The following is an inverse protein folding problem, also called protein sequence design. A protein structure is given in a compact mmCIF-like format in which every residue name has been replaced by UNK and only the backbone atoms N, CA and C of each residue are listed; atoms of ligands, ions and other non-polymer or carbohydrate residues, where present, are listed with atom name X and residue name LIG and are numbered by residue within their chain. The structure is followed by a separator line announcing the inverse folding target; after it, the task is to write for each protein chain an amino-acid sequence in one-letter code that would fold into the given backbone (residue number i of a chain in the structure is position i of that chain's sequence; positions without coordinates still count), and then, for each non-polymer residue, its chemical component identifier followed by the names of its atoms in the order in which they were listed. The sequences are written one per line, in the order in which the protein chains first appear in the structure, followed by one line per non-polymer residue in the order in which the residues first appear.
data_IF_143364454710
#
_entry.id   IF_143364454710
#
_cell.length_a   1.000
_cell.length_b   1.000
_cell.length_c   1.000
_cell.angle_alpha   90.00
_cell.angle_beta   90.00
_cell.angle_gamma   90.00
#
_symmetry.space_group_name_H-M   'P 1'
#
loop_
_entity.id
_entity.type
_entity.pdbx_description
1 polymer ?
#
# COMPACT_ATOMS: atom_id res chain seq x y z
N UNK A 1 -49.35 -11.96 -1.53
CA UNK A 1 -47.85 -11.82 -1.57
C UNK A 1 -47.33 -11.74 -2.83
N UNK A 2 -46.43 -10.78 -3.33
CA UNK A 2 -45.95 -10.83 -4.68
C UNK A 2 -45.11 -11.54 -4.41
N UNK A 3 -44.72 -12.69 -5.44
CA UNK A 3 -43.24 -13.08 -5.43
C UNK A 3 -42.17 -12.41 -6.48
N UNK A 4 -41.38 -12.09 -5.65
CA UNK A 4 -40.15 -11.13 -5.77
C UNK A 4 -39.61 -11.73 -7.31
N UNK A 5 -39.44 -11.19 -8.11
CA UNK A 5 -39.11 -11.79 -9.76
C UNK A 5 -37.48 -11.75 -9.27
N UNK A 6 -36.93 -13.51 -9.94
CA UNK A 6 -35.36 -13.32 -9.87
C UNK A 6 -34.78 -11.94 -10.83
N UNK A 7 -33.90 -12.16 -9.91
CA UNK A 7 -33.09 -10.46 -10.45
C UNK A 7 -32.13 -10.73 -11.77
N UNK A 8 -31.97 -9.69 -12.44
CA UNK A 8 -31.73 -9.36 -13.72
C UNK A 8 -30.13 -10.20 -14.17
N UNK A 9 -30.40 -10.64 -15.11
CA UNK A 9 -28.81 -10.75 -15.31
C UNK A 9 -27.53 -9.53 -14.93
N UNK A 10 -27.97 -8.47 -15.49
CA UNK A 10 -26.72 -7.84 -14.75
C UNK A 10 -26.79 -7.42 -13.72
N UNK A 11 -27.39 -7.33 -12.87
CA UNK A 11 -27.61 -7.75 -11.08
C UNK A 11 -26.79 -8.77 -10.78
N UNK A 12 -27.22 -9.95 -11.48
CA UNK A 12 -25.83 -11.17 -11.16
C UNK A 12 -24.70 -10.86 -11.74
N UNK A 13 -24.45 -10.15 -12.83
CA UNK A 13 -23.08 -10.21 -13.31
C UNK A 13 -22.35 -9.04 -12.01
N UNK A 14 -23.03 -8.19 -11.65
CA UNK A 14 -22.52 -7.05 -10.95
C UNK A 14 -22.20 -7.68 -9.68
N UNK A 15 -23.43 -8.44 -9.09
CA UNK A 15 -23.10 -9.29 -7.69
C UNK A 15 -21.40 -9.86 -7.83
N UNK A 16 -21.36 -10.72 -8.92
CA UNK A 16 -20.55 -11.38 -9.28
C UNK A 16 -19.34 -10.58 -8.78
N UNK A 17 -18.86 -9.55 -9.63
CA UNK A 17 -17.68 -8.70 -9.78
C UNK A 17 -17.63 -7.96 -8.47
N UNK A 18 -18.27 -8.19 -7.84
CA UNK A 18 -18.43 -7.62 -6.17
C UNK A 18 -17.57 -8.49 -5.39
N UNK A 19 -18.19 -9.62 -5.10
CA UNK A 19 -17.63 -10.81 -4.75
C UNK A 19 -16.11 -10.99 -5.33
N UNK A 20 -15.56 -11.04 -6.39
CA UNK A 20 -14.76 -11.98 -7.19
C UNK A 20 -13.84 -10.11 -6.56
N UNK A 21 -13.63 -8.87 -6.74
CA UNK A 21 -13.21 -8.27 -6.08
C UNK A 21 -12.74 -8.23 -4.69
N UNK A 22 -13.97 -8.44 -3.96
CA UNK A 22 -13.73 -9.13 -2.47
C UNK A 22 -12.62 -9.96 -2.16
N UNK A 23 -12.74 -11.24 -2.74
CA UNK A 23 -11.62 -12.14 -2.74
C UNK A 23 -10.61 -11.75 -3.30
N UNK A 24 -9.94 -10.99 -4.10
CA UNK A 24 -8.93 -10.65 -4.81
C UNK A 24 -8.50 -10.00 -3.85
N UNK A 25 -8.88 -8.92 -3.16
CA UNK A 25 -8.64 -8.19 -2.22
C UNK A 25 -8.01 -8.87 -1.03
N UNK A 26 -8.94 -9.78 -0.71
CA UNK A 26 -8.54 -11.08 0.39
C UNK A 26 -7.73 -11.72 0.29
N UNK A 27 -7.04 -12.36 -1.08
CA UNK A 27 -6.14 -12.66 -1.42
C UNK A 27 -5.19 -12.32 -1.15
N UNK A 28 -4.71 -10.81 -1.92
CA UNK A 28 -3.35 -9.73 -1.42
C UNK A 28 -3.53 -9.54 0.17
N UNK A 29 -4.15 -9.20 0.79
CA UNK A 29 -3.90 -8.99 2.11
C UNK A 29 -3.17 -10.46 2.80
N UNK A 30 -3.44 -11.78 2.58
CA UNK A 30 -3.13 -12.64 2.84
C UNK A 30 -2.07 -12.51 2.25
N UNK A 31 -1.29 -12.39 1.10
CA UNK A 31 -0.19 -12.73 0.21
C UNK A 31 0.70 -11.70 1.18
N UNK A 32 0.17 -10.21 1.30
CA UNK A 32 1.17 -9.26 2.17
C UNK A 32 0.83 -9.66 3.77
N UNK A 33 0.35 -10.47 4.37
CA UNK A 33 0.47 -10.88 5.87
C UNK A 33 1.52 -11.82 5.96
N UNK A 34 1.63 -13.08 4.80
CA UNK A 34 2.76 -14.29 4.72
C UNK A 34 3.86 -13.37 4.48
N UNK A 35 3.98 -12.02 3.38
CA UNK A 35 5.63 -11.87 2.70
C UNK A 35 6.21 -11.72 4.11
N UNK A 36 7.65 -11.89 4.81
CA UNK A 36 8.05 -12.09 5.07
C UNK A 36 8.74 -10.14 5.01
N UNK A 37 8.74 -9.82 6.56
CA UNK A 37 9.35 -8.48 6.43
C UNK A 37 10.66 -8.23 6.25
N UNK A 38 11.43 -9.47 6.19
CA UNK A 38 12.75 -9.47 5.83
C UNK A 38 12.99 -8.86 4.85
N UNK A 39 13.73 -7.35 5.31
CA UNK A 39 15.12 -6.62 4.79
C UNK A 39 15.71 -7.66 5.14
N UNK A 40 16.51 -8.58 4.57
CA UNK A 40 17.69 -9.42 5.05
C UNK A 40 18.91 -8.19 4.62
N UNK A 41 19.41 -7.78 6.13
CA UNK A 41 20.34 -7.23 6.19
C UNK A 41 20.56 -6.19 6.98
N UNK A 42 19.43 -5.55 7.69
CA UNK A 42 18.56 -4.46 8.06
C UNK A 42 19.03 -4.83 9.60
N UNK A 43 19.76 -4.13 10.71
CA UNK A 43 20.24 -4.23 11.99
C UNK A 43 18.73 -4.09 12.98
N UNK A 44 18.78 -5.01 14.26
CA UNK A 44 17.58 -4.72 14.93
C UNK A 44 17.19 -3.79 15.41
N UNK A 45 15.90 -3.02 15.57
CA UNK A 45 15.91 -1.34 16.02
C UNK A 45 16.48 -0.25 15.21
N UNK A 46 16.60 -0.45 14.31
CA UNK A 46 16.95 0.81 13.16
C UNK A 46 15.99 0.58 11.92
N UNK A 47 15.35 1.66 11.78
CA UNK A 47 14.12 1.93 10.36
C UNK A 47 15.44 2.33 9.55
N UNK A 48 15.56 1.77 8.05
CA UNK A 48 16.22 2.01 7.14
C UNK A 48 16.05 3.40 6.56
N UNK A 49 14.45 3.79 6.20
CA UNK A 49 13.99 5.06 5.80
C UNK A 49 14.19 6.16 6.99
N UNK A 50 14.25 5.84 8.24
CA UNK A 50 14.84 6.81 9.06
C UNK A 50 16.03 7.34 9.65
N UNK A 51 16.92 5.79 9.52
CA UNK A 51 18.25 5.89 9.82
C UNK A 51 19.10 7.21 9.51
N UNK A 52 19.11 7.91 8.70
CA UNK A 52 19.95 8.68 7.74
C UNK A 52 19.44 10.35 7.78
N UNK A 53 18.16 10.38 8.59
CA UNK A 53 17.39 11.53 9.10
C UNK A 53 17.76 12.49 10.03
N UNK A 54 18.38 13.42 9.83
CA UNK A 54 18.89 14.41 10.83
C UNK A 54 17.83 15.00 11.70
N UNK A 55 17.37 15.75 12.82
CA UNK A 55 16.56 16.43 13.29
C UNK A 55 17.06 17.75 12.93
N UNK A 56 16.49 18.84 12.40
CA UNK A 56 16.89 20.10 12.59
C UNK A 56 16.63 20.65 11.30
N UNK A 57 17.14 21.88 11.31
CA UNK A 57 17.12 22.18 9.72
C UNK A 57 18.05 22.15 8.82
N UNK A 58 17.59 21.68 7.56
CA UNK A 58 18.59 20.77 6.40
C UNK A 58 19.29 21.95 6.32
N UNK A 59 20.61 21.76 6.33
CA UNK A 59 21.55 22.54 5.58
C UNK A 59 21.49 22.97 3.96
N UNK A 60 21.97 24.37 3.45
CA UNK A 60 21.44 24.87 2.09
C UNK A 60 22.71 23.23 1.38
N UNK A 61 22.11 23.21 0.41
CA UNK A 61 22.77 22.19 -0.36
C UNK A 61 23.75 22.46 -1.08
N UNK A 62 24.72 22.14 -1.41
CA UNK A 62 26.27 22.90 -1.92
C UNK A 62 25.96 23.76 -3.49
N UNK A 63 24.88 23.74 -4.02
CA UNK A 63 24.78 24.16 -5.55
C UNK A 63 23.96 25.60 -5.06
N UNK A 64 23.50 25.54 -4.02
CA UNK A 64 23.18 27.39 -3.40
C UNK A 64 24.69 27.81 -2.88
N UNK A 65 25.48 26.95 -2.48
CA UNK A 65 26.97 27.81 -1.60
C UNK A 65 27.79 28.25 -3.32
N UNK A 66 27.46 27.36 -4.06
CA UNK A 66 28.49 27.53 -5.08
C UNK A 66 28.33 29.12 -6.00
N UNK A 67 27.18 29.26 -5.95
CA UNK A 67 25.99 30.23 -6.75
C UNK A 67 26.28 31.88 -6.03
N UNK A 68 26.95 31.79 -5.38
CA UNK A 68 27.23 33.28 -4.17
C UNK A 68 28.79 34.11 -4.34
N UNK A 69 29.80 33.05 -5.03
CA UNK A 69 31.13 33.50 -5.82
C UNK A 69 31.00 34.88 -6.71
#
# INVERSE_FOLDING_TARGET
MAQRSRPTISKRQREQARIAKQKDKMARRAEKATRPKSADGVPAGVDPDIADIRPGPQPPADWQIDGDE
#
